data_IF_933548936302
#
_entry.id   IF_933548936302
#
_cell.length_a   1.000
_cell.length_b   1.000
_cell.length_c   1.000
_cell.angle_alpha   90.00
_cell.angle_beta   90.00
_cell.angle_gamma   90.00
#
_symmetry.space_group_name_H-M   'P 1'
#
loop_
_entity.id
_entity.type
_entity.pdbx_description
1 polymer ?
#
# COMPACT_ATOMS: atom_id res chain seq x y z
N UNK A 1 15.86 -6.62 69.05
CA UNK A 1 14.86 -5.43 68.77
C UNK A 1 16.15 -4.45 68.11
N UNK A 2 16.70 -4.72 66.15
CA UNK A 2 16.33 -3.51 65.25
C UNK A 2 15.00 -4.08 64.24
N UNK A 3 14.06 -3.59 63.48
CA UNK A 3 12.87 -3.80 62.81
C UNK A 3 14.07 -4.07 60.96
N UNK A 4 13.39 -4.81 60.28
CA UNK A 4 13.87 -4.81 59.06
C UNK A 4 12.53 -3.81 58.59
N UNK A 5 13.44 -3.64 57.04
CA UNK A 5 12.27 -2.50 56.17
C UNK A 5 10.98 -3.90 55.62
N UNK A 6 9.60 -3.17 55.04
CA UNK A 6 8.70 -3.80 54.14
C UNK A 6 9.22 -3.86 53.13
N UNK A 7 8.90 -5.42 53.07
CA UNK A 7 8.77 -5.55 51.33
C UNK A 7 8.24 -5.08 50.68
N UNK A 8 8.18 -4.71 49.21
CA UNK A 8 6.72 -3.92 48.50
C UNK A 8 5.59 -5.32 47.66
N UNK A 9 4.62 -5.00 48.04
CA UNK A 9 3.47 -6.08 47.06
C UNK A 9 3.03 -5.73 46.36
N UNK A 10 3.55 -6.65 44.95
CA UNK A 10 2.62 -6.29 43.86
C UNK A 10 1.49 -6.19 43.82
N UNK A 11 -0.05 -6.37 43.20
CA UNK A 11 -1.05 -6.92 43.07
C UNK A 11 -1.32 -7.43 41.45
N UNK A 12 -1.41 -8.84 41.93
CA UNK A 12 -1.53 -9.70 41.03
C UNK A 12 -3.15 -9.15 40.41
N UNK A 13 -3.46 -9.03 38.96
CA UNK A 13 -4.78 -9.11 38.63
C UNK A 13 -4.78 -9.06 37.13
N UNK A 14 -5.33 -10.39 36.45
CA UNK A 14 -6.02 -11.32 35.74
C UNK A 14 -6.23 -10.55 34.42
N UNK A 15 -5.52 -10.81 33.13
CA UNK A 15 -5.79 -10.71 31.93
C UNK A 15 -7.46 -10.87 31.61
N UNK A 16 -8.36 -10.58 31.57
CA UNK A 16 -9.20 -10.88 30.32
C UNK A 16 -8.89 -10.28 29.40
N UNK A 17 -9.10 -10.83 28.35
CA UNK A 17 -8.75 -10.84 26.84
C UNK A 17 -9.93 -10.69 26.44
N UNK A 18 -10.79 -8.97 25.70
CA UNK A 18 -11.69 -9.01 24.94
C UNK A 18 -11.01 -8.95 23.56
N UNK A 19 -11.05 -10.38 22.93
CA UNK A 19 -10.80 -10.23 21.08
C UNK A 19 -12.86 -10.23 20.89
N UNK A 20 -12.59 -9.28 19.75
CA UNK A 20 -13.95 -9.07 19.22
C UNK A 20 -13.47 -8.44 18.07
N UNK A 21 -12.92 -9.17 16.93
CA UNK A 21 -13.13 -9.41 15.29
C UNK A 21 -12.80 -10.67 14.66
N UNK A 22 -12.81 -11.66 15.00
CA UNK A 22 -13.45 -12.63 13.94
C UNK A 22 -14.28 -14.04 14.39
N UNK A 23 -15.55 -13.58 13.79
CA UNK A 23 -16.36 -15.25 13.53
C UNK A 23 -17.43 -14.90 13.38
N UNK A 24 -17.09 -15.21 11.80
CA UNK A 24 -18.55 -15.60 11.17
C UNK A 24 -17.86 -17.05 9.64
N UNK A 25 -17.91 -18.26 9.94
CA UNK A 25 -18.55 -19.46 10.25
C UNK A 25 -17.60 -20.29 10.62
N UNK A 26 -18.38 -21.22 11.24
CA UNK A 26 -18.92 -22.96 11.14
C UNK A 26 -18.31 -23.66 12.13
N UNK A 27 -18.40 -23.91 13.50
CA UNK A 27 -18.65 -24.78 14.12
C UNK A 27 -19.49 -26.33 13.56
N UNK A 28 -18.45 -27.36 13.45
CA UNK A 28 -19.27 -28.45 14.89
C UNK A 28 -18.65 -29.72 14.15
N UNK A 29 -17.82 -30.29 14.54
CA UNK A 29 -17.80 -31.63 15.70
C UNK A 29 -16.33 -31.68 16.61
N UNK A 30 -16.26 -31.99 17.72
CA UNK A 30 -16.39 -32.95 18.74
C UNK A 30 -14.97 -33.53 18.59
N UNK A 31 -14.02 -32.90 19.87
CA UNK A 31 -13.66 -34.18 21.46
C UNK A 31 -12.96 -35.36 21.44
N UNK A 32 -11.98 -35.49 22.45
CA UNK A 32 -11.35 -36.38 22.39
C UNK A 32 -9.73 -35.90 22.04
N UNK A 33 -8.66 -36.42 23.47
CA UNK A 33 -8.54 -36.66 24.98
C UNK A 33 -7.26 -37.49 24.98
N UNK A 34 -6.21 -36.86 25.38
CA UNK A 34 -5.07 -37.07 26.37
C UNK A 34 -3.81 -37.77 25.71
N UNK A 35 -2.45 -37.22 26.15
CA UNK A 35 -1.65 -37.86 26.87
C UNK A 35 -0.78 -38.56 25.41
N UNK A 36 0.46 -38.25 25.37
CA UNK A 36 2.34 -38.29 25.00
C UNK A 36 2.40 -39.54 26.07
N UNK A 37 3.40 -40.03 25.92
CA UNK A 37 4.90 -40.07 26.43
C UNK A 37 5.67 -39.71 25.06
N UNK A 38 7.64 -39.49 25.95
CA UNK A 38 8.35 -39.24 25.18
C UNK A 38 9.26 -40.09 24.52
N UNK A 39 10.15 -40.17 23.73
CA UNK A 39 11.63 -40.03 23.87
C UNK A 39 12.38 -40.40 22.30
N UNK A 40 13.47 -40.21 22.06
CA UNK A 40 14.53 -40.24 21.42
C UNK A 40 15.09 -40.76 19.81
N UNK A 41 15.92 -40.28 19.83
CA UNK A 41 16.21 -39.74 18.23
C UNK A 41 17.66 -40.66 17.07
N UNK A 42 16.98 -40.14 15.86
CA UNK A 42 17.77 -40.51 14.97
C UNK A 42 18.40 -39.72 14.12
N UNK A 43 19.61 -39.80 14.06
CA UNK A 43 21.13 -39.08 13.50
C UNK A 43 20.76 -39.38 11.97
N UNK A 44 20.67 -38.48 11.23
CA UNK A 44 20.99 -38.77 9.60
C UNK A 44 21.09 -37.30 8.65
N UNK A 45 22.37 -37.41 8.95
CA UNK A 45 23.69 -36.80 8.11
C UNK A 45 23.21 -36.77 6.52
N UNK A 46 22.87 -35.48 5.53
CA UNK A 46 22.71 -35.60 3.96
C UNK A 46 23.30 -34.21 3.86
N UNK A 47 24.30 -34.20 3.61
CA UNK A 47 24.79 -32.73 3.34
C UNK A 47 24.42 -32.32 1.52
N UNK A 48 24.95 -30.70 1.35
CA UNK A 48 23.63 -29.77 0.34
C UNK A 48 23.96 -30.77 -0.93
N UNK A 49 22.73 -30.92 -1.55
CA UNK A 49 22.20 -31.22 -2.80
C UNK A 49 22.49 -29.87 -3.93
N UNK A 50 23.65 -29.96 -4.86
CA UNK A 50 23.97 -28.63 -5.61
C UNK A 50 22.89 -29.04 -6.63
N UNK A 51 21.75 -28.07 -6.58
CA UNK A 51 21.25 -27.73 -8.05
C UNK A 51 21.71 -26.60 -8.85
N UNK A 52 21.46 -27.15 -10.08
CA UNK A 52 22.19 -26.70 -11.30
C UNK A 52 21.39 -24.72 -11.43
N UNK A 53 21.84 -23.86 -12.02
CA UNK A 53 21.40 -22.75 -12.01
C UNK A 53 20.48 -23.08 -13.28
N UNK A 54 19.18 -22.26 -13.29
CA UNK A 54 18.08 -22.74 -14.48
C UNK A 54 18.37 -22.19 -15.61
N UNK A 55 18.47 -22.58 -17.22
CA UNK A 55 18.76 -22.01 -18.25
C UNK A 55 18.29 -19.93 -18.51
N UNK A 56 18.81 -19.86 -19.00
CA UNK A 56 18.67 -17.98 -19.67
C UNK A 56 17.13 -18.26 -20.77
N UNK A 57 16.36 -17.12 -20.29
CA UNK A 57 15.17 -17.21 -20.74
C UNK A 57 14.92 -16.64 -21.81
N UNK A 58 14.13 -17.42 -23.09
CA UNK A 58 14.32 -16.68 -24.57
C UNK A 58 13.48 -15.12 -24.93
N UNK A 59 14.70 -15.14 -25.84
CA UNK A 59 14.71 -13.47 -26.49
C UNK A 59 13.41 -13.99 -27.55
N UNK A 60 12.74 -12.80 -27.64
CA UNK A 60 11.87 -12.67 -28.20
C UNK A 60 12.12 -10.91 -28.58
N UNK A 61 11.78 -11.32 -30.27
CA UNK A 61 12.11 -10.44 -31.70
C UNK A 61 10.80 -10.33 -32.30
N UNK A 62 10.50 -9.12 -32.69
CA UNK A 62 9.59 -8.99 -33.10
C UNK A 62 8.22 -9.23 -34.32
N UNK A 63 7.31 -9.93 -34.50
CA UNK A 63 6.49 -9.93 -35.80
C UNK A 63 5.06 -8.74 -36.19
N UNK A 64 5.39 -7.95 -37.10
CA UNK A 64 4.19 -7.29 -37.31
C UNK A 64 3.12 -7.75 -38.35
N UNK A 65 2.47 -7.44 -38.66
CA UNK A 65 1.25 -6.80 -39.81
C UNK A 65 0.36 -8.00 -39.68
N UNK A 66 -0.92 -7.41 -39.87
CA UNK A 66 -1.71 -7.15 -40.85
C UNK A 66 -3.31 -7.30 -40.89
N UNK A 67 -4.35 -7.14 -41.24
CA UNK A 67 -5.37 -6.39 -41.37
C UNK A 67 -6.82 -7.75 -42.23
N UNK A 68 -8.03 -7.45 -41.28
CA UNK A 68 -9.36 -7.86 -41.84
C UNK A 68 -9.89 -8.76 -43.05
N UNK A 69 -10.89 -9.56 -42.46
CA UNK A 69 -12.03 -9.24 -43.38
C UNK A 69 -13.38 -10.09 -42.69
N UNK A 70 -14.40 -9.20 -42.90
CA UNK A 70 -16.03 -9.68 -41.98
C UNK A 70 -16.88 -11.03 -42.84
N UNK A 71 -17.75 -11.39 -42.06
CA UNK A 71 -19.18 -12.04 -42.61
C UNK A 71 -19.25 -13.02 -41.84
N UNK A 72 -20.66 -13.14 -41.80
CA UNK A 72 -21.89 -13.27 -41.37
C UNK A 72 -22.87 -13.95 -40.59
N UNK A 73 -24.33 -13.05 -40.47
CA UNK A 73 -25.45 -13.50 -39.87
C UNK A 73 -25.94 -14.31 -40.46
N UNK A 74 -26.78 -15.64 -39.25
CA UNK A 74 -28.45 -15.98 -39.16
C UNK A 74 -28.61 -16.48 -37.61
N UNK A 75 -29.94 -16.10 -37.41
CA UNK A 75 -30.19 -16.89 -36.20
C UNK A 75 -31.60 -17.56 -36.20
N UNK A 76 -31.61 -17.78 -34.72
CA UNK A 76 -33.02 -18.17 -34.67
C UNK A 76 -33.72 -18.41 -33.31
N UNK A 77 -34.33 -17.88 -32.20
CA UNK A 77 -35.41 -17.79 -31.55
C UNK A 77 -36.22 -19.23 -31.11
N UNK A 78 -35.88 -19.64 -29.73
CA UNK A 78 -37.45 -20.27 -29.50
C UNK A 78 -37.03 -19.85 -27.97
N UNK A 79 -38.81 -19.60 -27.49
CA UNK A 79 -39.41 -19.30 -25.59
C UNK A 79 -40.17 -21.02 -26.05
N UNK A 80 -40.05 -21.16 -24.21
CA UNK A 80 -41.30 -21.69 -23.91
C UNK A 80 -41.28 -21.16 -22.23
N UNK A 81 -42.51 -20.97 -21.73
CA UNK A 81 -42.55 -20.91 -20.58
C UNK A 81 -42.86 -22.57 -18.85
N UNK A 82 -43.06 -21.77 -17.98
CA UNK A 82 -43.22 -22.81 -17.07
C UNK A 82 -44.51 -22.59 -16.53
N UNK A 83 -45.17 -23.79 -15.30
CA UNK A 83 -45.23 -23.44 -14.15
C UNK A 83 -45.61 -24.48 -13.14
N UNK A 84 -45.54 -24.63 -11.87
CA UNK A 84 -45.27 -23.45 -10.43
C UNK A 84 -44.76 -23.70 -9.18
N UNK A 85 -44.56 -22.59 -8.83
CA UNK A 85 -44.55 -22.41 -7.00
C UNK A 85 -44.03 -23.69 -6.06
N UNK A 86 -43.46 -23.26 -5.25
CA UNK A 86 -43.61 -22.41 -3.60
C UNK A 86 -42.64 -21.74 -3.06
N UNK A 87 -42.90 -20.72 -2.52
CA UNK A 87 -42.29 -19.47 -2.03
C UNK A 87 -40.50 -19.32 -0.96
N UNK A 88 -40.09 -18.65 -1.04
CA UNK A 88 -39.41 -18.50 -0.01
C UNK A 88 -38.63 -16.85 -0.16
N UNK A 89 -39.57 -15.94 0.00
CA UNK A 89 -38.82 -14.10 -0.05
C UNK A 89 -37.65 -14.04 0.99
N UNK A 90 -37.02 -13.59 0.53
CA UNK A 90 -36.06 -12.05 1.37
C UNK A 90 -36.04 -11.24 -0.15
N UNK A 91 -36.66 -10.39 0.90
CA UNK A 91 -36.43 -8.54 0.20
C UNK A 91 -35.35 -8.39 -0.65
N UNK A 92 -36.34 -7.90 -2.24
CA UNK A 92 -35.57 -7.18 -2.95
C UNK A 92 -34.73 -5.76 -2.58
N UNK A 93 -33.44 -5.65 -2.30
CA UNK A 93 -33.00 -4.16 -2.81
C UNK A 93 -33.14 -4.04 -3.86
N UNK A 94 -33.92 -2.93 -3.81
CA UNK A 94 -33.96 -1.87 -5.26
C UNK A 94 -32.33 -1.92 -5.95
N UNK A 95 -32.51 -1.52 -7.17
CA UNK A 95 -31.25 -1.26 -7.82
C UNK A 95 -30.65 -0.26 -7.51
N UNK A 96 -29.38 0.03 -7.01
CA UNK A 96 -28.44 1.23 -7.19
C UNK A 96 -28.73 1.23 -8.31
N UNK A 97 -29.08 2.95 -9.28
CA UNK A 97 -28.54 3.55 -10.13
C UNK A 97 -26.97 3.73 -9.97
N UNK A 98 -26.61 3.00 -10.87
CA UNK A 98 -24.60 2.78 -11.09
C UNK A 98 -23.94 4.05 -11.47
N UNK A 99 -22.81 4.16 -10.27
CA UNK A 99 -22.18 5.24 -10.60
C UNK A 99 -21.19 4.97 -11.78
N UNK A 100 -21.23 6.32 -13.10
CA UNK A 100 -20.40 5.98 -13.97
C UNK A 100 -19.07 5.79 -13.63
N UNK A 101 -18.63 4.62 -14.44
CA UNK A 101 -16.80 4.28 -14.82
C UNK A 101 -16.66 5.42 -15.06
N UNK A 102 -15.23 5.60 -13.72
CA UNK A 102 -14.36 6.85 -13.95
C UNK A 102 -13.30 5.99 -14.34
N UNK A 103 -12.34 6.83 -15.53
CA UNK A 103 -11.12 6.44 -16.29
C UNK A 103 -10.31 7.63 -16.42
N UNK A 104 -9.24 7.92 -15.80
CA UNK A 104 -8.22 9.30 -16.41
C UNK A 104 -8.48 9.36 -17.47
N UNK A 105 -8.34 10.37 -18.71
CA UNK A 105 -7.44 10.26 -19.59
C UNK A 105 -6.12 9.22 -19.63
N UNK A 106 -6.26 8.17 -20.70
CA UNK A 106 -4.99 7.79 -20.56
C UNK A 106 -4.47 7.47 -22.12
N UNK A 107 -3.01 7.50 -22.59
CA UNK A 107 -2.03 7.72 -23.47
C UNK A 107 -1.70 6.20 -23.42
N UNK A 108 -3.03 5.44 -23.45
CA UNK A 108 -2.60 3.94 -24.07
C UNK A 108 -2.69 3.04 -22.40
N UNK A 109 -2.00 1.62 -22.32
CA UNK A 109 -2.04 0.54 -21.50
C UNK A 109 -0.96 1.06 -20.52
N UNK A 110 -0.94 0.59 -19.14
CA UNK A 110 0.18 1.45 -18.43
C UNK A 110 1.01 0.24 -18.14
N UNK A 111 2.49 0.44 -17.81
CA UNK A 111 3.13 -0.56 -17.73
C UNK A 111 3.61 -0.27 -16.02
N UNK A 112 4.08 -1.22 -14.83
CA UNK A 112 4.16 -1.13 -14.34
C UNK A 112 5.72 -1.59 -14.16
N UNK A 113 7.11 -0.80 -13.89
CA UNK A 113 8.28 -0.87 -14.25
C UNK A 113 8.97 -1.10 -12.82
N UNK A 114 9.71 -2.46 -12.40
CA UNK A 114 10.80 -2.61 -11.89
C UNK A 114 11.71 -2.03 -11.80
N UNK A 115 12.54 -0.82 -10.56
CA UNK A 115 13.21 -0.24 -10.51
C UNK A 115 14.31 -1.08 -9.69
N UNK A 116 15.31 -1.10 -9.68
CA UNK A 116 16.55 -2.18 -8.79
C UNK A 116 17.41 -1.88 -8.84
N UNK A 117 18.81 -1.95 -8.12
CA UNK A 117 19.79 -0.97 -8.26
C UNK A 117 20.62 -0.89 -9.50
N UNK A 118 20.37 -2.41 -10.68
CA UNK A 118 21.29 -2.01 -11.89
C UNK A 118 20.74 -1.02 -12.98
N UNK A 119 18.85 -0.51 -12.34
CA UNK A 119 18.37 0.58 -13.65
C UNK A 119 17.80 1.49 -12.93
N UNK A 120 18.27 2.04 -11.82
CA UNK A 120 17.77 3.09 -10.79
C UNK A 120 18.36 4.28 -11.50
N UNK A 121 19.38 4.37 -11.99
CA UNK A 121 20.08 5.68 -12.65
C UNK A 121 19.02 5.89 -14.08
N UNK A 122 19.04 4.87 -14.65
CA UNK A 122 18.29 5.04 -16.34
C UNK A 122 16.64 5.55 -15.33
N UNK A 123 16.19 5.14 -14.40
CA UNK A 123 14.29 4.86 -14.55
C UNK A 123 14.25 6.54 -13.81
N UNK A 124 15.14 6.42 -12.23
CA UNK A 124 15.19 7.99 -12.01
C UNK A 124 15.38 9.16 -13.11
N UNK A 125 16.37 8.92 -14.39
CA UNK A 125 16.06 9.59 -15.52
C UNK A 125 14.97 9.87 -15.75
N UNK A 126 14.64 8.52 -16.12
CA UNK A 126 13.42 8.87 -17.15
C UNK A 126 12.20 9.16 -16.33
N UNK A 127 11.93 9.53 -14.94
CA UNK A 127 10.84 10.18 -13.76
C UNK A 127 11.18 11.38 -14.07
N UNK A 128 12.46 12.19 -14.10
CA UNK A 128 12.58 13.52 -14.42
C UNK A 128 12.69 14.23 -15.61
N UNK A 129 12.63 13.69 -16.74
CA UNK A 129 12.05 13.75 -18.12
C UNK A 129 10.39 13.63 -17.69
N UNK A 130 9.79 13.33 -17.06
CA UNK A 130 8.35 12.68 -17.34
C UNK A 130 7.70 14.45 -16.09
N UNK A 131 8.22 14.84 -15.11
CA UNK A 131 7.54 15.54 -13.97
C UNK A 131 7.24 16.41 -14.54
N UNK A 132 7.97 17.96 -16.02
CA UNK A 132 7.43 18.86 -16.19
C UNK A 132 5.88 18.62 -16.91
N UNK A 133 5.52 17.27 -17.49
CA UNK A 133 4.81 17.31 -18.13
C UNK A 133 3.11 16.69 -16.96
N UNK A 134 3.83 15.71 -15.85
CA UNK A 134 3.61 14.80 -14.72
C UNK A 134 3.95 15.17 -13.56
N UNK A 135 3.27 16.52 -12.96
CA UNK A 135 3.71 17.41 -11.61
C UNK A 135 3.27 16.78 -10.65
N UNK A 136 2.32 15.99 -10.79
CA UNK A 136 1.50 15.59 -9.61
C UNK A 136 2.25 13.89 -8.82
N UNK A 137 2.64 13.48 -7.98
CA UNK A 137 3.57 12.57 -7.55
C UNK A 137 2.17 11.63 -7.07
N UNK A 138 2.09 10.66 -6.96
CA UNK A 138 1.32 9.75 -5.95
C UNK A 138 2.21 8.57 -5.80
N UNK A 139 2.34 8.06 -4.64
CA UNK A 139 2.97 7.51 -3.47
C UNK A 139 2.21 6.16 -3.07
N UNK A 140 3.31 5.27 -2.79
CA UNK A 140 2.12 4.30 -1.86
C UNK A 140 3.80 3.58 -1.22
N UNK A 141 3.91 3.28 0.27
CA UNK A 141 5.11 2.28 0.36
C UNK A 141 4.70 0.77 0.78
N UNK A 142 5.30 -0.36 0.46
CA UNK A 142 5.08 -1.45 1.25
C UNK A 142 6.25 -1.48 2.33
N UNK A 143 6.20 -1.77 4.01
CA UNK A 143 7.09 -2.48 4.88
C UNK A 143 6.76 -3.27 5.97
N UNK A 144 7.42 -4.04 6.93
CA UNK A 144 7.21 -5.21 6.97
C UNK A 144 6.15 -5.10 8.62
N UNK A 145 5.34 -3.66 8.20
CA UNK A 145 4.33 -3.99 9.64
C UNK A 145 4.74 -2.62 10.68
N UNK A 146 4.25 -3.04 11.69
CA UNK A 146 4.53 -2.29 12.75
C UNK A 146 4.70 -3.44 14.18
N UNK A 147 5.84 -2.97 14.56
CA UNK A 147 6.33 -4.02 15.82
C UNK A 147 6.36 -3.05 17.30
N UNK A 148 5.83 -1.79 16.85
CA UNK A 148 5.52 -0.85 18.19
C UNK A 148 4.36 -0.41 17.64
N UNK A 149 3.61 -0.22 19.50
CA UNK A 149 2.30 0.61 19.81
C UNK A 149 1.82 0.77 21.26
N UNK A 150 0.73 1.49 21.52
CA UNK A 150 0.67 2.02 22.96
C UNK A 150 -0.68 1.52 23.17
N UNK A 151 -1.19 1.77 24.37
CA UNK A 151 -2.15 1.07 25.14
C UNK A 151 -3.60 1.93 24.83
N UNK A 152 -3.68 2.77 24.30
CA UNK A 152 -4.67 4.13 23.81
C UNK A 152 -5.52 3.70 22.56
N UNK A 153 -6.53 3.15 22.78
CA UNK A 153 -7.50 2.68 21.17
C UNK A 153 -7.18 3.68 19.95
N UNK A 154 -6.86 3.27 18.67
CA UNK A 154 -6.41 3.66 18.07
C UNK A 154 -7.35 5.39 17.69
N UNK A 155 -8.79 5.28 17.80
CA UNK A 155 -9.22 5.90 17.54
C UNK A 155 -9.58 6.93 18.49
N UNK A 156 -9.33 6.64 19.91
CA UNK A 156 -9.35 7.90 20.73
C UNK A 156 -7.41 8.60 20.36
N UNK A 157 -6.81 8.42 19.83
CA UNK A 157 -5.32 8.45 19.95
C UNK A 157 -5.12 10.34 19.72
N UNK A 158 -4.63 10.98 19.70
CA UNK A 158 -4.08 12.27 19.38
C UNK A 158 -3.39 12.29 18.52
N UNK A 159 -3.25 13.24 17.33
CA UNK A 159 -2.20 13.12 16.23
C UNK A 159 -0.58 12.93 16.33
N UNK A 160 -0.39 13.81 18.35
CA UNK A 160 0.89 13.24 18.81
C UNK A 160 1.03 11.93 19.16
N UNK A 161 -0.01 11.15 19.35
CA UNK A 161 0.39 9.65 19.67
C UNK A 161 0.51 9.59 18.47
N UNK A 162 -0.53 9.46 17.79
CA UNK A 162 -0.75 9.10 16.37
C UNK A 162 1.13 8.83 15.96
N UNK A 163 1.82 10.63 15.48
CA UNK A 163 3.44 10.34 15.16
C UNK A 163 4.06 9.90 15.97
N UNK A 164 3.76 9.47 17.44
CA UNK A 164 5.02 8.76 18.24
C UNK A 164 4.81 7.73 17.74
N UNK A 165 3.70 6.85 17.50
CA UNK A 165 3.62 5.49 17.23
C UNK A 165 4.39 5.33 15.28
N UNK A 166 3.84 6.50 14.86
CA UNK A 166 4.63 6.16 13.08
C UNK A 166 5.86 6.10 13.25
N UNK A 167 5.87 7.36 14.07
CA UNK A 167 8.24 7.36 14.53
C UNK A 167 8.97 5.94 14.75
N UNK A 168 8.53 5.88 15.72
CA UNK A 168 8.97 4.76 16.26
C UNK A 168 9.10 3.47 15.88
N UNK A 169 8.19 3.07 15.18
CA UNK A 169 8.35 2.05 14.14
C UNK A 169 8.86 2.30 12.91
N UNK A 170 9.12 3.77 11.90
CA UNK A 170 9.67 4.13 10.98
C UNK A 170 11.13 4.10 10.95
N UNK A 171 11.26 4.53 12.72
CA UNK A 171 12.68 4.65 12.82
C UNK A 171 13.60 3.20 13.02
N UNK A 172 12.53 2.00 13.77
CA UNK A 172 13.40 0.86 13.72
C UNK A 172 13.00 -0.09 12.30
N UNK A 173 12.61 0.52 11.48
CA UNK A 173 11.66 -0.60 10.59
C UNK A 173 12.87 -0.36 9.33
N UNK A 174 12.48 -1.07 8.36
CA UNK A 174 13.06 -0.90 6.69
C UNK A 174 11.91 -0.96 6.00
N UNK A 175 12.50 0.26 5.35
CA UNK A 175 11.45 0.06 4.20
C UNK A 175 11.86 -0.76 2.71
N UNK A 176 10.47 -1.52 2.00
CA UNK A 176 10.96 -2.59 0.98
C UNK A 176 10.23 -2.42 -0.09
N UNK A 177 9.34 -1.42 -0.51
CA UNK A 177 8.93 -0.96 -2.17
C UNK A 177 8.44 0.21 -1.47
N UNK A 178 8.88 1.47 -2.52
CA UNK A 178 8.21 2.49 -2.73
C UNK A 178 7.38 2.51 -4.15
N UNK A 179 6.27 2.68 -4.37
CA UNK A 179 5.56 2.95 -5.94
C UNK A 179 5.45 4.79 -6.02
N UNK A 180 5.48 5.06 -7.30
CA UNK A 180 5.60 6.17 -7.67
C UNK A 180 4.71 6.20 -9.34
N UNK A 181 3.48 6.66 -9.08
CA UNK A 181 2.82 7.15 -10.27
C UNK A 181 2.62 8.97 -10.64
N UNK A 182 2.89 9.17 -11.98
CA UNK A 182 3.06 10.64 -12.29
C UNK A 182 1.44 10.44 -12.75
N UNK A 183 0.93 11.85 -12.89
CA UNK A 183 0.37 12.62 -12.92
C UNK A 183 -0.19 14.18 -13.43
N UNK A 184 -1.30 14.65 -14.23
CA UNK A 184 -1.69 15.80 -14.50
C UNK A 184 -2.67 15.92 -14.70
N UNK A 185 -3.67 17.15 -14.43
CA UNK A 185 -4.51 17.79 -14.46
C UNK A 185 -5.31 17.02 -15.65
N UNK A 186 -4.47 16.46 -16.94
CA UNK A 186 -4.74 16.36 -18.53
C UNK A 186 -4.76 14.48 -18.54
N UNK A 187 -4.47 14.17 -17.50
CA UNK A 187 -4.08 12.47 -17.44
C UNK A 187 -3.15 11.85 -16.75
N UNK A 188 -2.72 10.70 -16.49
CA UNK A 188 -2.18 10.25 -15.78
C UNK A 188 -0.71 9.67 -16.83
N UNK A 189 0.25 9.46 -16.25
CA UNK A 189 1.77 8.79 -16.84
C UNK A 189 1.04 7.01 -17.48
N UNK A 190 1.70 6.87 -18.83
CA UNK A 190 1.53 5.68 -18.84
C UNK A 190 2.66 4.39 -18.37
N UNK A 191 3.44 5.13 -17.85
CA UNK A 191 4.35 4.41 -16.85
C UNK A 191 4.69 4.29 -14.98
N UNK A 192 4.56 3.55 -14.41
CA UNK A 192 4.31 3.20 -12.37
C UNK A 192 5.64 2.92 -12.48
N UNK A 193 6.48 3.55 -11.17
CA UNK A 193 7.23 2.74 -11.08
C UNK A 193 7.45 2.45 -9.88
N UNK A 194 8.07 0.74 -9.67
CA UNK A 194 8.20 0.02 -8.48
C UNK A 194 9.08 0.47 -7.79
N UNK A 195 9.59 1.20 -6.89
CA UNK A 195 11.38 0.89 -6.67
C UNK A 195 11.19 -0.69 -5.11
N UNK A 196 12.74 -1.17 -5.72
CA UNK A 196 12.81 -2.23 -4.56
C UNK A 196 13.94 -2.01 -3.60
N UNK A 197 13.71 -1.77 -2.51
CA UNK A 197 14.83 -1.49 -1.73
C UNK A 197 15.82 -2.95 -0.75
N UNK A 198 17.03 -2.69 -1.03
CA UNK A 198 17.72 -3.62 -0.29
C UNK A 198 17.60 -3.42 1.16
N UNK A 199 18.21 -4.28 1.83
CA UNK A 199 18.87 -4.18 3.48
C UNK A 199 17.86 -4.75 4.29
N UNK A 200 16.62 -5.46 3.80
CA UNK A 200 15.86 -6.27 4.85
C UNK A 200 15.74 -7.90 4.66
N UNK A 201 16.19 -8.32 5.95
CA UNK A 201 16.36 -9.48 6.08
C UNK A 201 15.20 -10.02 7.07
N UNK A 202 14.76 -10.98 7.05
CA UNK A 202 13.35 -11.50 7.78
C UNK A 202 13.83 -12.19 8.80
N UNK A 203 14.67 -12.54 8.64
CA UNK A 203 15.55 -13.51 9.85
C UNK A 203 15.86 -12.96 11.06
N UNK A 204 16.47 -11.56 10.54
CA UNK A 204 16.81 -10.65 11.71
C UNK A 204 16.30 -9.16 12.18
N UNK A 205 15.61 -8.94 11.25
CA UNK A 205 15.22 -7.89 11.18
C UNK A 205 14.04 -7.17 11.88
N UNK A 206 13.73 -6.40 12.54
CA UNK A 206 11.95 -6.14 13.31
C UNK A 206 11.23 -6.78 12.35
N UNK A 207 9.74 -7.23 12.45
CA UNK A 207 8.93 -7.09 11.64
C UNK A 207 7.66 -7.44 12.23
N UNK A 208 6.61 -7.40 11.85
CA UNK A 208 5.14 -7.81 12.16
C UNK A 208 5.04 -9.23 10.98
N UNK A 209 5.32 -10.32 11.87
CA UNK A 209 5.00 -11.70 11.36
C UNK A 209 4.15 -11.97 9.98
N UNK A 210 2.44 -11.51 11.08
CA UNK A 210 1.35 -11.43 9.54
C UNK A 210 1.31 -10.67 8.21
N UNK A 211 2.55 -9.30 8.55
CA UNK A 211 3.07 -8.62 7.54
C UNK A 211 3.59 -9.03 6.22
N UNK A 212 4.99 -9.64 6.50
CA UNK A 212 5.87 -10.71 5.95
C UNK A 212 4.88 -11.93 5.31
N UNK A 213 4.40 -12.71 6.15
CA UNK A 213 3.08 -13.39 5.62
C UNK A 213 2.52 -13.25 4.17
N UNK A 214 1.40 -12.01 4.72
CA UNK A 214 0.85 -10.84 3.96
C UNK A 214 1.38 -10.83 2.36
N UNK A 215 2.97 -10.10 2.47
CA UNK A 215 3.85 -9.88 1.41
C UNK A 215 4.09 -10.60 0.57
N UNK A 216 4.74 -11.87 1.30
CA UNK A 216 5.24 -13.34 0.60
C UNK A 216 3.82 -13.57 -0.33
N UNK A 217 2.61 -13.70 0.30
CA UNK A 217 1.54 -14.33 -0.32
C UNK A 217 1.34 -13.18 -2.05
N UNK A 218 1.57 -11.58 -1.64
CA UNK A 218 1.64 -11.17 -2.39
C UNK A 218 2.71 -10.92 -3.12
N UNK A 219 4.01 -11.86 -3.05
CA UNK A 219 4.15 -11.85 -4.38
C UNK A 219 5.95 -11.30 -3.93
N UNK A 220 5.92 -10.88 -3.09
CA UNK A 220 7.30 -10.36 -2.53
C UNK A 220 8.50 -11.49 -1.90
N UNK A 221 9.06 -10.91 -2.61
CA UNK A 221 10.81 -12.22 -2.38
C UNK A 221 11.95 -11.06 -1.91
N UNK A 222 11.69 -11.50 -0.39
CA UNK A 222 12.73 -10.83 0.77
C UNK A 222 14.38 -11.24 -0.30
N UNK A 223 14.80 -12.30 -0.47
CA UNK A 223 16.10 -12.53 -0.77
C UNK A 223 16.26 -12.13 -1.86
N UNK A 224 15.31 -11.99 -2.99
CA UNK A 224 15.55 -11.11 -4.32
C UNK A 224 15.75 -9.48 -3.99
N UNK A 225 15.32 -8.96 -2.87
CA UNK A 225 14.86 -7.89 -2.10
C UNK A 225 16.27 -7.08 -1.52
N UNK A 226 16.83 -8.27 -0.78
CA UNK A 226 18.26 -8.20 -0.41
C UNK A 226 19.32 -7.94 -1.27
N UNK A 227 19.42 -9.10 -2.36
CA UNK A 227 20.94 -9.41 -3.24
C UNK A 227 20.69 -8.30 -4.04
N UNK A 228 19.57 -7.46 -4.68
CA UNK A 228 19.21 -6.50 -6.21
C UNK A 228 18.28 -5.57 -5.57
N UNK A 229 18.24 -5.43 -4.81
CA UNK A 229 17.19 -4.25 -4.02
C UNK A 229 18.11 -3.10 -4.08
N UNK A 230 17.75 -1.54 -4.57
CA UNK A 230 18.29 -0.43 -4.26
C UNK A 230 18.71 -0.06 -2.83
N UNK A 231 19.89 0.17 -2.75
CA UNK A 231 20.49 0.71 -1.74
C UNK A 231 19.76 1.79 -1.20
N UNK A 232 19.11 2.36 0.02
CA UNK A 232 18.20 3.55 -0.04
C UNK A 232 19.43 4.86 0.13
N UNK A 233 20.46 4.48 0.34
CA UNK A 233 21.25 5.90 -0.11
C UNK A 233 21.54 6.24 -0.84
N UNK A 234 21.49 5.59 -1.89
CA UNK A 234 21.88 5.67 -3.63
C UNK A 234 20.66 6.00 -4.24
N UNK A 235 19.49 5.87 -3.31
CA UNK A 235 17.91 6.68 -4.06
C UNK A 235 18.41 7.37 -3.45
N UNK A 236 18.24 8.13 -2.16
CA UNK A 236 18.50 9.05 -1.81
C UNK A 236 19.32 9.85 -2.75
N UNK A 237 20.22 9.68 -2.92
CA UNK A 237 21.40 10.74 -4.15
C UNK A 237 20.80 10.76 -5.28
N UNK A 238 19.88 9.73 -5.86
CA UNK A 238 19.19 9.82 -7.39
C UNK A 238 17.97 10.68 -6.99
N UNK A 239 16.88 10.73 -5.53
CA UNK A 239 15.85 11.62 -5.53
C UNK A 239 16.04 12.89 -5.73
N UNK A 240 17.01 13.32 -5.10
CA UNK A 240 17.31 14.71 -5.63
C UNK A 240 18.15 15.28 -6.63
N UNK A 241 18.93 14.33 -7.19
CA UNK A 241 19.08 14.79 -8.69
C UNK A 241 18.07 14.58 -9.86
N UNK A 242 17.08 13.50 -9.45
CA UNK A 242 15.94 13.68 -10.80
C UNK A 242 14.92 14.91 -10.69
N UNK A 243 15.02 15.52 -9.36
CA UNK A 243 14.44 16.44 -8.92
C UNK A 243 12.94 16.63 -8.47
N UNK A 244 12.40 15.30 -7.71
CA UNK A 244 11.24 14.71 -6.97
C UNK A 244 11.59 15.59 -6.01
N UNK A 245 13.05 15.81 -5.56
CA UNK A 245 12.67 16.93 -4.02
C UNK A 245 12.99 17.98 -4.53
N UNK A 246 11.68 18.46 -5.75
CA UNK A 246 11.68 20.13 -5.88
C UNK A 246 10.38 20.33 -5.19
N UNK A 247 9.94 21.34 -4.23
CA UNK A 247 8.86 21.41 -3.65
C UNK A 247 7.98 22.25 -4.89
N UNK A 248 7.97 22.49 -5.87
CA UNK A 248 6.97 22.60 -7.42
C UNK A 248 6.16 21.78 -7.33
N UNK A 249 6.62 20.17 -6.61
CA UNK A 249 5.45 19.26 -7.35
C UNK A 249 4.12 19.27 -6.49
N UNK A 250 3.24 18.12 -6.67
CA UNK A 250 2.10 18.07 -6.03
C UNK A 250 2.61 16.80 -5.49
N UNK A 251 2.10 16.27 -4.00
CA UNK A 251 2.82 14.75 -3.76
C UNK A 251 1.41 14.58 -3.06
N UNK A 252 0.69 13.32 -3.08
CA UNK A 252 -0.17 12.46 -2.65
C UNK A 252 0.09 11.11 -2.34
N UNK A 253 -0.90 10.61 -1.15
CA UNK A 253 -0.68 9.40 -1.04
C UNK A 253 -2.07 9.40 -0.09
N UNK A 254 -2.34 7.87 -0.02
CA UNK A 254 -3.77 7.18 0.43
C UNK A 254 -3.50 6.75 2.02
N UNK A 255 -3.38 7.48 3.29
CA UNK A 255 -3.44 7.51 4.89
C UNK A 255 -1.80 7.92 4.90
N UNK A 256 -1.30 8.81 4.44
CA UNK A 256 0.17 8.63 4.31
C UNK A 256 1.21 8.44 4.89
N UNK A 257 0.28 9.02 6.28
CA UNK A 257 1.49 9.00 7.34
C UNK A 257 2.87 7.99 7.39
N UNK A 258 2.81 6.72 7.15
CA UNK A 258 3.91 5.98 6.84
C UNK A 258 4.82 5.98 5.93
N UNK A 259 3.86 6.46 4.75
CA UNK A 259 4.50 6.89 3.33
C UNK A 259 5.38 8.00 3.65
N UNK A 260 4.82 8.48 3.59
CA UNK A 260 5.53 10.21 3.81
C UNK A 260 6.62 10.07 4.84
N UNK A 261 6.83 9.38 6.22
CA UNK A 261 7.64 9.03 7.19
C UNK A 261 8.66 8.29 6.66
N UNK A 262 8.04 7.07 5.93
CA UNK A 262 9.50 6.09 5.71
C UNK A 262 10.49 6.74 4.36
N UNK A 263 9.55 7.72 3.39
CA UNK A 263 10.24 8.22 2.13
C UNK A 263 11.18 9.14 2.51
N UNK A 264 10.66 10.51 3.96
CA UNK A 264 11.65 11.08 4.71
C UNK A 264 12.60 10.65 5.34
N UNK A 265 12.07 9.75 5.92
CA UNK A 265 13.77 9.01 6.56
C UNK A 265 14.76 8.31 5.36
N UNK A 266 14.61 7.90 4.04
CA UNK A 266 14.98 7.53 3.30
C UNK A 266 15.94 8.73 2.59
N UNK A 267 15.02 9.51 2.29
CA UNK A 267 15.99 10.64 1.66
C UNK A 267 16.64 11.51 2.73
N UNK A 268 16.43 11.72 3.59
CA UNK A 268 17.52 12.31 4.82
C UNK A 268 18.60 11.47 5.11
N UNK A 269 18.51 10.45 4.75
CA UNK A 269 19.88 9.28 4.70
C UNK A 269 19.69 8.30 6.38
N UNK A 270 18.52 7.92 6.21
CA UNK A 270 18.27 7.24 7.19
C UNK A 270 18.10 7.35 9.12
N UNK A 271 18.33 9.35 8.82
CA UNK A 271 18.48 9.66 9.99
C UNK A 271 16.92 9.42 10.76
N UNK A 272 17.02 9.50 12.25
CA UNK A 272 15.68 9.81 12.70
C UNK A 272 14.80 10.58 12.55
N UNK A 273 13.10 10.27 12.46
CA UNK A 273 12.21 11.21 12.21
C UNK A 273 12.58 12.34 13.13
N UNK A 274 12.12 13.52 12.97
CA UNK A 274 11.80 14.77 14.19
C UNK A 274 11.38 14.17 15.27
N UNK A 275 11.37 14.33 16.55
CA UNK A 275 11.24 14.25 17.92
C UNK A 275 9.21 14.52 18.26
N UNK A 276 9.15 15.57 16.87
CA UNK A 276 8.13 16.39 17.30
C UNK A 276 7.19 16.63 16.06
N UNK A 277 5.88 16.27 16.24
CA UNK A 277 4.83 16.06 15.09
C UNK A 277 5.43 17.56 14.25
N UNK A 278 5.32 18.62 14.69
CA UNK A 278 5.29 19.42 14.10
C UNK A 278 6.56 19.58 13.04
N UNK A 279 7.85 19.36 13.94
CA UNK A 279 8.93 18.88 13.28
C UNK A 279 8.70 18.24 12.15
N UNK A 280 8.12 17.00 12.19
CA UNK A 280 7.72 16.65 10.96
C UNK A 280 7.46 17.06 10.10
N UNK A 281 6.35 17.50 10.02
CA UNK A 281 5.18 18.15 9.34
C UNK A 281 6.20 19.33 8.77
N UNK A 282 6.98 20.21 9.36
CA UNK A 282 8.06 20.84 8.50
C UNK A 282 8.81 20.20 7.73
N UNK A 283 9.37 18.80 8.23
CA UNK A 283 10.08 18.56 7.26
C UNK A 283 9.71 17.59 6.19
N UNK A 284 8.49 17.31 6.35
CA UNK A 284 7.50 16.53 4.93
C UNK A 284 7.50 17.80 3.87
N UNK A 285 7.00 19.07 4.58
CA UNK A 285 6.79 20.41 3.70
C UNK A 285 8.15 20.76 2.98
N UNK A 286 9.43 20.40 4.03
CA UNK A 286 11.01 21.15 3.58
C UNK A 286 11.09 20.07 2.23
N UNK A 287 10.64 18.74 2.12
CA UNK A 287 10.84 17.75 1.38
C UNK A 287 10.14 18.04 0.11
N UNK A 288 9.00 17.30 0.63
CA UNK A 288 7.80 17.49 -0.38
C UNK A 288 7.11 18.77 -1.26
N UNK A 289 7.54 19.67 -0.59
CA UNK A 289 7.05 21.31 -0.98
C UNK A 289 5.79 21.04 -0.31
N UNK A 290 4.84 22.42 -0.32
CA UNK A 290 3.66 22.99 0.23
C UNK A 290 2.28 21.83 0.10
N UNK A 291 2.60 21.66 -1.35
CA UNK A 291 1.10 20.42 -2.41
C UNK A 291 1.16 19.12 -1.81
N UNK A 292 1.30 18.85 -0.45
CA UNK A 292 1.37 17.34 0.07
C UNK A 292 -0.68 17.23 0.43
N UNK A 293 -1.02 16.02 -0.50
CA UNK A 293 -2.45 16.04 -0.19
C UNK A 293 -2.02 14.40 0.57
N UNK A 294 -2.88 14.34 0.91
CA UNK A 294 -3.54 12.62 1.28
C UNK A 294 -5.36 12.62 1.39
N UNK A 295 -4.86 11.71 -0.20
CA UNK A 295 -6.40 10.95 -0.80
C UNK A 295 -7.47 10.31 0.27
N UNK A 296 -7.01 10.12 1.25
CA UNK A 296 -7.70 9.60 2.53
C UNK A 296 -8.53 10.57 3.12
N UNK A 297 -7.95 11.70 3.48
CA UNK A 297 -8.17 12.62 4.14
C UNK A 297 -9.19 13.71 3.17
N UNK A 298 -8.88 13.74 2.19
CA UNK A 298 -9.40 14.01 0.77
C UNK A 298 -11.08 13.59 0.87
N UNK A 299 -11.10 12.57 0.68
CA UNK A 299 -12.29 11.41 0.78
C UNK A 299 -13.39 12.28 1.37
N UNK A 300 -13.02 12.23 2.77
CA UNK A 300 -14.13 12.39 3.61
C UNK A 300 -14.69 13.64 3.60
N UNK A 301 -14.24 14.49 2.30
CA UNK A 301 -15.20 15.87 1.87
C UNK A 301 -15.93 15.53 0.32
N UNK A 302 -15.57 14.42 0.23
CA UNK A 302 -16.23 14.14 -1.39
C UNK A 302 -17.35 12.71 -1.22
N UNK A 303 -18.96 13.28 -2.15
CA UNK A 303 -19.82 12.16 -1.80
C UNK A 303 -21.19 13.29 -1.00
N UNK A 304 -22.13 12.41 -0.46
CA UNK A 304 -23.40 13.20 -0.51
C UNK A 304 -23.06 13.08 1.66
N UNK A 305 -23.24 13.78 1.92
CA UNK A 305 -23.40 14.12 3.18
C UNK A 305 -22.61 13.35 4.36
N UNK A 306 -21.41 13.31 3.96
CA UNK A 306 -20.79 12.33 5.10
C UNK A 306 -19.38 12.29 4.64
N UNK A 307 -18.91 12.71 3.85
CA UNK A 307 -17.47 11.58 3.29
C UNK A 307 -17.75 10.36 2.63
N UNK A 308 -16.86 10.07 2.08
CA UNK A 308 -16.46 8.59 1.69
C UNK A 308 -15.41 8.18 2.40
N UNK A 309 -15.84 6.90 3.24
CA UNK A 309 -15.04 6.55 4.44
C UNK A 309 -14.46 4.83 3.69
N UNK A 310 -13.31 4.28 4.59
CA UNK A 310 -12.55 3.23 3.92
C UNK A 310 -11.25 2.88 3.78
N UNK A 311 -11.02 1.68 3.38
CA UNK A 311 -9.76 1.63 2.57
C UNK A 311 -9.46 1.82 0.87
N UNK A 312 -8.34 1.98 0.23
CA UNK A 312 -8.47 2.49 -0.79
C UNK A 312 -9.23 1.88 -2.22
N UNK A 313 -9.17 0.68 -2.29
CA UNK A 313 -10.17 -0.50 -2.62
C UNK A 313 -11.49 0.12 -2.58
N UNK A 314 -12.38 0.50 -1.11
CA UNK A 314 -13.72 0.75 -1.26
C UNK A 314 -13.63 2.32 -1.55
N UNK A 315 -12.78 2.92 -1.54
CA UNK A 315 -12.66 4.67 -2.11
C UNK A 315 -12.37 4.10 -3.12
N UNK A 316 -12.13 4.05 -4.01
CA UNK A 316 -11.64 3.47 -5.58
C UNK A 316 -13.20 3.07 -6.00
N UNK A 317 -13.96 1.63 -5.43
CA UNK A 317 -15.22 1.43 -5.72
C UNK A 317 -16.16 2.44 -5.59
N UNK A 318 -16.42 2.93 -5.03
CA UNK A 318 -17.64 4.25 -4.52
C UNK A 318 -17.30 5.49 -5.44
N UNK A 319 -16.28 5.75 -6.01
CA UNK A 319 -15.99 6.51 -7.49
C UNK A 319 -15.98 5.93 -8.45
N UNK A 320 -16.55 4.52 -8.49
CA UNK A 320 -16.68 3.79 -10.04
C UNK A 320 -15.00 3.70 -10.68
N UNK A 321 -14.07 3.38 -9.96
CA UNK A 321 -12.81 3.82 -10.02
C UNK A 321 -12.09 1.96 -10.29
N UNK A 322 -11.40 1.83 -11.24
CA UNK A 322 -11.26 0.34 -11.03
C UNK A 322 -9.02 0.32 -11.44
N UNK A 323 -8.69 -0.68 -10.59
CA UNK A 323 -7.54 -0.52 -10.66
C UNK A 323 -7.31 -1.10 -11.86
N UNK A 324 -6.13 -0.54 -12.68
CA UNK A 324 -5.43 -0.63 -14.43
C UNK A 324 -4.65 -1.64 -14.35
N UNK A 325 -3.67 -2.55 -13.27
CA UNK A 325 -3.00 -3.00 -13.46
C UNK A 325 -2.71 -3.24 -12.29
N UNK A 326 -1.61 -4.33 -12.12
CA UNK A 326 -1.74 -4.97 -11.08
C UNK A 326 -2.58 -5.78 -9.79
N UNK A 327 -2.23 -5.73 -8.52
CA UNK A 327 -3.22 -6.43 -7.66
C UNK A 327 -2.99 -5.66 -6.40
N UNK A 328 -3.35 -5.54 -5.62
CA UNK A 328 -3.46 -4.57 -4.25
C UNK A 328 -2.31 -5.34 -3.40
N UNK A 329 -2.07 -4.48 -2.34
CA UNK A 329 -0.61 -4.61 -2.19
C UNK A 329 0.68 -4.83 -2.60
N UNK A 330 0.74 -3.95 -3.59
CA UNK A 330 1.92 -3.66 -4.40
C UNK A 330 1.98 -2.30 -4.73
N UNK A 331 2.92 -2.00 -3.97
CA UNK A 331 3.34 -0.42 -3.79
C UNK A 331 3.14 0.85 -5.16
N UNK A 332 3.71 -0.40 -6.61
CA UNK A 332 3.11 0.68 -7.95
C UNK A 332 2.24 0.61 -8.04
N UNK A 333 1.22 -0.51 -7.88
CA UNK A 333 -0.13 -0.61 -8.26
C UNK A 333 -1.35 0.12 -7.68
N UNK A 334 -0.95 0.23 -6.28
CA UNK A 334 -1.81 1.13 -5.11
C UNK A 334 -1.36 2.51 -4.96
N UNK A 335 -0.25 2.78 -5.43
CA UNK A 335 0.24 4.39 -6.44
C UNK A 335 -0.57 5.14 -7.24
N UNK A 336 -0.40 4.03 -8.29
CA UNK A 336 -1.25 4.23 -9.35
C UNK A 336 -3.51 4.31 -9.47
N UNK A 337 -3.58 3.40 -8.32
CA UNK A 337 -4.66 3.65 -7.76
C UNK A 337 -4.98 4.45 -6.89
N UNK A 338 -4.45 5.06 -6.23
CA UNK A 338 -4.42 5.83 -5.64
C UNK A 338 -4.48 7.55 -6.53
N UNK A 339 -3.51 7.63 -7.19
CA UNK A 339 -3.77 8.23 -8.27
C UNK A 339 -4.96 8.73 -8.99
N UNK A 340 -5.14 7.64 -9.75
CA UNK A 340 -7.00 7.67 -10.26
C UNK A 340 -8.00 8.29 -9.00
N UNK A 341 -8.03 7.61 -8.39
CA UNK A 341 -8.79 7.98 -7.07
C UNK A 341 -8.98 9.29 -6.78
N UNK A 342 -7.65 10.09 -6.77
CA UNK A 342 -7.54 11.66 -6.75
C UNK A 342 -7.58 12.08 -7.71
N UNK A 343 -8.12 12.13 -8.84
CA UNK A 343 -8.20 12.55 -9.96
C UNK A 343 -9.79 12.58 -10.41
N UNK A 344 -10.32 11.30 -10.04
CA UNK A 344 -11.71 11.38 -9.69
C UNK A 344 -12.14 11.82 -8.48
N UNK A 345 -11.92 12.25 -7.67
CA UNK A 345 -12.12 13.56 -6.88
C UNK A 345 -12.22 14.72 -7.12
N UNK A 346 -11.07 15.12 -7.45
CA UNK A 346 -10.89 16.36 -8.27
C UNK A 346 -11.33 16.68 -9.37
N UNK A 347 -11.79 15.71 -10.01
CA UNK A 347 -13.03 16.38 -10.87
C UNK A 347 -14.46 16.37 -10.55
N UNK A 348 -14.52 15.68 -9.84
CA UNK A 348 -16.27 15.43 -9.63
C UNK A 348 -16.28 16.40 -8.47
N UNK A 349 -15.64 16.67 -7.13
CA UNK A 349 -16.13 17.48 -6.08
C UNK A 349 -15.29 18.53 -5.72
N UNK A 350 -14.14 19.09 -6.82
CA UNK A 350 -13.47 20.53 -6.51
C UNK A 350 -13.30 20.90 -7.94
N UNK A 351 -14.11 21.22 -8.83
CA UNK A 351 -14.20 21.67 -10.15
C UNK A 351 -13.74 22.90 -9.98
N UNK A 352 -14.31 23.77 -8.72
CA UNK A 352 -14.66 25.12 -8.19
C UNK A 352 -14.15 25.63 -6.95
N UNK A 353 -13.63 24.67 -6.30
CA UNK A 353 -12.83 24.70 -5.40
C UNK A 353 -11.70 24.04 -5.26
N UNK A 354 -10.39 24.62 -4.72
CA UNK A 354 -9.32 24.37 -4.45
C UNK A 354 -8.87 22.94 -3.82
N UNK A 355 -8.95 21.59 -4.07
CA UNK A 355 -8.13 20.33 -3.87
C UNK A 355 -7.25 20.93 -2.65
N UNK A 356 -6.23 21.84 -3.10
CA UNK A 356 -4.93 22.50 -2.48
C UNK A 356 -5.19 23.07 -1.56
N UNK A 357 -6.49 23.23 -0.81
CA UNK A 357 -6.95 24.15 0.66
C UNK A 357 -7.16 23.12 1.24
N UNK A 358 -6.94 21.61 1.09
CA UNK A 358 -6.66 20.55 2.13
C UNK A 358 -5.16 20.38 2.08
N UNK A 359 -4.36 20.78 1.01
CA UNK A 359 -2.92 20.67 1.46
C UNK A 359 -2.21 20.20 2.75
N UNK A 360 -1.02 19.86 3.44
CA UNK A 360 -0.93 19.71 4.51
C UNK A 360 -1.43 18.95 5.32
N UNK A 361 -2.69 18.56 5.05
CA UNK A 361 -3.71 17.77 5.93
C UNK A 361 -3.34 16.06 5.89
N UNK A 362 -2.26 15.86 6.50
CA UNK A 362 -2.16 13.92 6.49
C UNK A 362 -2.83 13.26 7.39
N UNK A 363 -3.63 12.44 6.62
CA UNK A 363 -4.13 11.48 7.74
C UNK A 363 -3.86 10.76 9.17
N UNK A 364 -5.04 11.42 9.91
CA UNK A 364 -4.44 10.83 11.20
C UNK A 364 -3.46 11.74 12.10
N UNK A 365 -2.95 12.62 10.97
CA UNK A 365 -1.95 13.67 11.78
C UNK A 365 -2.58 15.04 12.24
N UNK A 366 -3.42 15.19 12.06
CA UNK A 366 -4.46 16.94 12.04
C UNK A 366 -5.61 16.22 12.42
#
# INVERSE_FOLDING_TARGET
>A
MPRAPPTPTFPTRSTTIDDDDQNETRRVAATGGASSPAMAPFSGDVGPVMLAPPPPLPQFLPIATSSAVQSGSFGASFMRMSPPDISAHPLQLSHHHGVPMFSPPAVGEVEVRDVWAANLEEEMRNISAMLPSYPVVCMDTEFPGTVHDIDTLRHLRTPHQRYAVVKRNVDELKLLQLGVALSSPAGRCPVVWQFNFAGFDDRRDPHAHASIAMLREHGMNFFVLREYGIDPADFAGAFYRSGLGYGRLKWAAFSGSYDFAYLAKVVTGGRPLPETLEGFLAQVKSIFGPAVLDVKYIARFCGDGGGIRGGLEHVAAALGVQRAVGRAHNAGSDSLLTSDVLHAMVYRFFPNTGVLNHAGAIEGLV
#
